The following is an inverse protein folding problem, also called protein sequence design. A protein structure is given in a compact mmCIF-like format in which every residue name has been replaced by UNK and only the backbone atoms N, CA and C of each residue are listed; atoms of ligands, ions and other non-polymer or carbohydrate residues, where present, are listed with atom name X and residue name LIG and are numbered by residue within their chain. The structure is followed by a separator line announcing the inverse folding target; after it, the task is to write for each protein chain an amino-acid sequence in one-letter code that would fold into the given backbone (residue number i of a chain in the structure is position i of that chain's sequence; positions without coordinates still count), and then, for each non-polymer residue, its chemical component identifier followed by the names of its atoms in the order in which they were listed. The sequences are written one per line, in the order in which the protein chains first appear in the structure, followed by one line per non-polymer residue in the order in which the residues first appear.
data_IF_673141592237
#
_entry.id   IF_673141592237
#
_cell.length_a   1.000
_cell.length_b   1.000
_cell.length_c   1.000
_cell.angle_alpha   90.00
_cell.angle_beta   90.00
_cell.angle_gamma   90.00
#
_symmetry.space_group_name_H-M   'P 1'
#
loop_
_entity.id
_entity.type
_entity.pdbx_description
1 polymer ?
#
# COMPACT_ATOMS: atom_id res chain seq x y z
N UNK A 1 9.25 -23.86 17.05
CA UNK A 1 9.72 -24.38 16.01
C UNK A 1 8.55 -25.29 15.98
N UNK A 2 8.75 -25.43 14.56
CA UNK A 2 7.60 -27.34 14.19
C UNK A 2 7.55 -28.09 14.57
N UNK A 3 7.30 -28.96 15.18
CA UNK A 3 7.30 -30.14 15.26
C UNK A 3 6.96 -31.36 14.77
N UNK A 4 6.94 -31.19 13.41
CA UNK A 4 6.08 -31.43 11.91
C UNK A 4 6.62 -31.20 11.21
N UNK A 5 7.88 -30.73 10.70
CA UNK A 5 8.03 -29.96 9.74
C UNK A 5 7.42 -30.44 8.41
N UNK A 6 7.89 -31.55 7.87
CA UNK A 6 7.43 -32.07 6.57
C UNK A 6 6.26 -32.45 6.62
N UNK A 7 5.17 -32.55 7.46
CA UNK A 7 3.77 -32.75 7.38
C UNK A 7 2.88 -31.03 7.27
N UNK A 8 3.57 -29.90 8.15
CA UNK A 8 3.71 -28.78 7.00
C UNK A 8 3.55 -28.06 6.19
N UNK A 9 4.88 -28.42 5.21
CA UNK A 9 5.11 -28.32 4.07
C UNK A 9 4.14 -29.21 3.59
N UNK A 10 3.62 -30.41 3.57
CA UNK A 10 3.05 -31.06 2.89
C UNK A 10 1.72 -30.46 2.70
N UNK A 11 0.93 -29.92 3.73
CA UNK A 11 -0.05 -28.90 4.10
C UNK A 11 -0.18 -27.66 3.29
N UNK A 12 0.91 -27.00 4.04
CA UNK A 12 1.23 -25.86 3.15
C UNK A 12 0.99 -25.81 1.56
N UNK A 13 1.41 -26.79 1.15
CA UNK A 13 1.67 -26.64 -0.53
C UNK A 13 -0.21 -26.89 -0.99
N UNK A 14 -0.48 -27.47 -0.11
CA UNK A 14 -1.58 -27.60 -0.40
C UNK A 14 -3.05 -26.81 -0.62
N UNK A 15 -2.89 -25.95 0.77
CA UNK A 15 -3.63 -24.72 1.19
C UNK A 15 -3.44 -23.13 0.13
N UNK A 16 -1.54 -23.23 0.32
CA UNK A 16 -1.12 -22.24 0.03
C UNK A 16 -1.78 -21.42 -1.60
N UNK A 17 -1.95 -22.53 -2.38
CA UNK A 17 -2.83 -22.13 -3.71
C UNK A 17 -4.16 -21.34 -3.77
N UNK A 18 -5.01 -22.12 -2.52
CA UNK A 18 -6.96 -21.44 -2.16
C UNK A 18 -6.19 -20.31 -1.40
N UNK A 19 -5.43 -20.55 -0.05
CA UNK A 19 -5.37 -19.67 0.80
C UNK A 19 -4.28 -19.31 1.57
N UNK A 20 -3.71 -18.37 1.39
CA UNK A 20 -2.11 -17.64 1.40
C UNK A 20 -1.87 -17.80 2.83
N UNK A 21 -1.11 -17.91 3.02
CA UNK A 21 -0.22 -18.41 4.80
C UNK A 21 1.22 -17.48 4.41
N UNK A 22 0.45 -16.36 5.58
CA UNK A 22 2.09 -15.55 6.18
C UNK A 22 2.29 -15.81 7.70
N UNK A 23 3.90 -15.78 7.30
CA UNK A 23 4.42 -16.76 8.38
C UNK A 23 5.51 -15.16 9.25
N UNK A 24 5.24 -14.80 10.35
CA UNK A 24 6.14 -14.36 11.02
C UNK A 24 7.17 -15.21 12.06
N UNK A 25 8.87 -15.70 12.10
CA UNK A 25 9.40 -16.64 12.25
C UNK A 25 10.52 -15.76 13.33
N UNK A 26 9.73 -15.86 14.83
CA UNK A 26 10.74 -15.43 15.79
C UNK A 26 11.91 -16.37 16.11
N UNK A 27 12.76 -15.73 16.90
CA UNK A 27 14.29 -16.32 16.95
C UNK A 27 14.97 -16.61 15.93
N UNK A 28 14.90 -15.59 15.19
CA UNK A 28 15.72 -15.32 13.88
C UNK A 28 17.31 -14.87 14.34
N UNK A 29 17.47 -14.43 15.74
CA UNK A 29 18.77 -13.49 15.73
C UNK A 29 19.25 -14.53 16.46
N UNK A 30 20.62 -14.62 17.11
CA UNK A 30 21.34 -15.20 18.26
C UNK A 30 20.50 -15.32 19.71
N UNK A 31 20.16 -14.10 20.20
CA UNK A 31 19.49 -13.86 21.81
C UNK A 31 18.28 -13.96 21.01
N UNK A 32 17.85 -14.09 20.41
CA UNK A 32 15.97 -14.56 20.10
C UNK A 32 16.03 -16.10 19.82
N UNK A 33 16.94 -17.11 19.45
CA UNK A 33 17.41 -18.05 19.60
C UNK A 33 17.66 -18.91 21.01
N UNK A 34 18.29 -18.30 21.45
CA UNK A 34 18.66 -19.04 23.25
C UNK A 34 17.15 -18.55 23.99
N UNK A 35 16.70 -17.57 23.60
CA UNK A 35 15.33 -17.01 24.24
C UNK A 35 13.94 -18.11 24.03
N UNK A 36 14.28 -18.37 22.76
CA UNK A 36 13.05 -19.57 22.44
C UNK A 36 13.35 -20.96 22.76
N UNK A 37 14.47 -21.23 23.30
CA UNK A 37 15.27 -22.91 23.32
C UNK A 37 14.83 -22.90 24.80
N UNK A 38 15.38 -21.96 25.70
CA UNK A 38 14.94 -21.71 27.49
C UNK A 38 13.64 -21.80 27.22
N UNK A 39 12.56 -21.21 26.86
CA UNK A 39 11.34 -21.10 26.62
C UNK A 39 10.30 -22.32 26.41
N UNK A 40 10.85 -23.19 25.32
CA UNK A 40 10.32 -24.11 24.80
C UNK A 40 11.14 -25.05 24.98
N UNK A 41 12.25 -25.75 25.28
CA UNK A 41 13.30 -26.68 25.54
C UNK A 41 13.48 -27.09 24.19
N UNK A 42 13.01 -26.56 22.76
CA UNK A 42 13.15 -27.23 21.64
C UNK A 42 14.54 -26.67 21.21
N UNK A 43 14.99 -27.48 20.34
CA UNK A 43 16.56 -26.63 19.35
C UNK A 43 15.73 -26.04 18.45
N UNK A 44 16.31 -24.46 18.13
CA UNK A 44 16.20 -23.90 17.44
C UNK A 44 16.54 -24.48 16.22
N UNK A 45 15.76 -24.55 15.29
CA UNK A 45 15.90 -25.16 13.86
C UNK A 45 16.54 -23.86 12.75
N UNK A 46 17.72 -24.39 11.79
CA UNK A 46 18.30 -23.49 10.85
C UNK A 46 17.09 -22.64 10.73
N UNK A 47 17.15 -21.11 10.28
CA UNK A 47 16.65 -20.43 9.51
C UNK A 47 16.49 -20.20 7.87
N UNK A 48 17.96 -20.77 7.25
CA UNK A 48 17.97 -21.49 6.22
C UNK A 48 16.84 -22.48 5.75
N UNK A 49 16.54 -23.66 6.40
CA UNK A 49 16.01 -24.52 6.39
C UNK A 49 14.57 -24.01 6.40
N UNK A 50 14.38 -23.05 7.33
CA UNK A 50 12.82 -22.19 7.26
C UNK A 50 12.28 -21.28 5.71
N UNK A 51 13.69 -20.23 5.74
CA UNK A 51 13.12 -20.02 4.53
C UNK A 51 13.09 -20.71 3.32
N UNK A 52 14.03 -21.55 2.82
CA UNK A 52 13.66 -23.07 2.01
C UNK A 52 12.54 -23.18 1.52
N UNK A 53 11.85 -23.84 3.40
CA UNK A 53 10.64 -24.35 3.28
C UNK A 53 9.47 -23.72 3.07
N UNK A 54 9.37 -22.22 3.28
CA UNK A 54 8.77 -21.52 3.25
C UNK A 54 8.40 -20.92 2.05
N UNK A 55 9.63 -20.48 0.74
CA UNK A 55 9.58 -20.58 -0.21
C UNK A 55 8.89 -21.72 -1.32
N UNK A 56 9.19 -22.72 -0.78
CA UNK A 56 8.90 -24.42 -1.39
C UNK A 56 7.66 -24.39 -1.35
N UNK A 57 6.74 -23.78 -0.40
CA UNK A 57 5.28 -24.00 -0.68
C UNK A 57 4.70 -22.78 -0.53
N UNK A 58 5.14 -22.02 -1.38
CA UNK A 58 4.61 -20.36 -1.65
C UNK A 58 4.21 -19.62 -0.15
N UNK A 59 4.33 -19.69 0.77
CA UNK A 59 4.10 -18.94 1.89
C UNK A 59 4.90 -18.03 1.58
N UNK A 60 4.37 -16.80 2.47
CA UNK A 60 4.78 -15.64 2.45
C UNK A 60 5.58 -14.99 3.89
N UNK A 61 6.74 -14.99 3.96
CA UNK A 61 7.69 -14.50 5.38
C UNK A 61 7.27 -12.79 5.45
N UNK A 62 6.72 -12.77 6.66
CA UNK A 62 6.64 -11.14 7.31
C UNK A 62 7.86 -11.04 8.17
N UNK A 63 9.07 -10.42 7.56
CA UNK A 63 10.45 -10.09 8.55
C UNK A 63 9.91 -9.07 9.92
N UNK A 64 9.13 -8.56 10.18
CA UNK A 64 8.52 -7.84 11.21
C UNK A 64 6.67 -8.05 11.49
N UNK A 65 6.46 -8.19 12.93
CA UNK A 65 4.63 -8.23 13.23
C UNK A 65 4.22 -7.11 12.39
N UNK A 66 4.85 -6.11 12.11
CA UNK A 66 4.12 -5.20 10.99
C UNK A 66 3.40 -5.51 9.62
N UNK A 67 4.38 -5.81 9.31
CA UNK A 67 4.76 -6.49 7.78
C UNK A 67 3.50 -7.48 8.14
N UNK A 68 3.43 -8.86 9.24
CA UNK A 68 2.54 -9.69 9.02
C UNK A 68 1.04 -9.52 8.99
N UNK A 69 0.56 -7.96 9.52
CA UNK A 69 -0.64 -7.45 10.15
C UNK A 69 -0.85 -6.82 8.61
N UNK A 70 -0.11 -5.95 8.01
CA UNK A 70 -0.05 -5.32 6.67
C UNK A 70 -0.67 -5.95 5.93
N UNK A 71 0.05 -7.02 5.41
CA UNK A 71 -0.17 -8.02 4.55
C UNK A 71 -1.55 -8.60 4.42
N UNK A 72 -1.44 -9.04 5.80
CA UNK A 72 -2.90 -9.79 5.62
C UNK A 72 -4.38 -9.18 6.21
N UNK A 73 -4.13 -7.90 6.00
CA UNK A 73 -4.95 -6.74 5.60
C UNK A 73 -5.12 -6.69 4.26
N UNK A 74 -4.35 -6.26 3.70
CA UNK A 74 -3.98 -6.35 2.02
C UNK A 74 -4.65 -7.46 1.19
N UNK A 75 -4.29 -8.58 1.80
CA UNK A 75 -4.65 -10.00 1.55
C UNK A 75 -6.55 -9.92 1.03
N UNK A 76 -7.25 -9.48 2.00
CA UNK A 76 -8.48 -9.23 2.51
C UNK A 76 -9.05 -8.00 1.58
N UNK A 77 -8.81 -7.25 1.18
CA UNK A 77 -9.25 -5.84 0.63
C UNK A 77 -8.30 -5.92 -0.90
N UNK A 78 -7.49 -5.87 -1.17
CA UNK A 78 -6.31 -5.90 -2.35
C UNK A 78 -6.73 -6.84 -3.37
N UNK A 79 -6.66 -6.83 -4.76
CA UNK A 79 -6.72 -7.64 -5.90
C UNK A 79 -5.48 -7.62 -5.93
N UNK A 80 -4.78 -9.40 -6.23
CA UNK A 80 -3.46 -9.80 -6.45
C UNK A 80 -3.46 -9.34 -7.70
N UNK A 81 -1.72 -8.47 -8.01
CA UNK A 81 -1.41 -7.97 -9.10
C UNK A 81 -0.60 -9.00 -10.59
N UNK A 82 -1.00 -8.59 -11.49
CA UNK A 82 -0.86 -9.83 -12.43
C UNK A 82 0.58 -9.49 -12.89
N UNK A 83 1.33 -9.17 -12.28
CA UNK A 83 3.09 -8.70 -12.24
C UNK A 83 3.60 -7.44 -11.34
N UNK A 84 4.12 -6.58 -11.52
CA UNK A 84 5.36 -5.89 -11.16
C UNK A 84 5.44 -4.51 -11.70
N UNK A 85 4.85 -4.64 -12.51
CA UNK A 85 5.07 -2.67 -13.20
C UNK A 85 3.85 -2.36 -12.33
N UNK A 86 4.93 -1.02 -12.18
CA UNK A 86 3.78 -0.19 -11.23
C UNK A 86 3.85 1.12 -11.66
N UNK A 87 2.77 1.38 -11.78
CA UNK A 87 2.40 3.23 -11.46
C UNK A 87 2.33 3.86 -10.39
N UNK A 88 3.43 4.95 -9.70
CA UNK A 88 3.41 5.97 -8.70
C UNK A 88 2.35 7.30 -9.28
N UNK A 89 1.36 7.41 -8.56
CA UNK A 89 1.07 8.90 -8.61
C UNK A 89 1.18 9.45 -7.06
N UNK A 90 1.47 10.76 -7.17
CA UNK A 90 2.07 11.99 -5.91
C UNK A 90 1.72 13.50 -6.04
N UNK A 91 1.33 13.84 -5.23
CA UNK A 91 0.95 15.14 -4.26
C UNK A 91 2.27 15.85 -4.69
N UNK A 92 3.96 15.19 -4.62
CA UNK A 92 5.15 16.28 -4.45
C UNK A 92 6.05 15.09 -5.09
N UNK A 93 6.40 15.19 -6.04
CA UNK A 93 7.97 14.90 -6.80
C UNK A 93 8.85 14.24 -5.66
N UNK A 94 9.29 14.99 -4.93
CA UNK A 94 10.67 14.10 -3.48
C UNK A 94 10.05 12.88 -3.15
N UNK A 95 8.38 13.17 -2.56
CA UNK A 95 7.92 11.55 -2.35
C UNK A 95 7.69 10.73 -2.86
N UNK A 96 7.05 11.10 -4.51
CA UNK A 96 7.35 10.17 -5.27
C UNK A 96 8.93 9.33 -5.62
N UNK A 97 10.06 9.95 -5.58
CA UNK A 97 11.26 9.98 -5.48
C UNK A 97 11.69 8.74 -5.03
N UNK A 98 11.20 9.13 -3.28
CA UNK A 98 11.42 8.15 -2.20
C UNK A 98 10.70 6.45 -2.56
N UNK A 99 9.21 7.15 -2.72
CA UNK A 99 8.33 5.93 -3.28
C UNK A 99 9.35 4.82 -4.35
N UNK A 100 9.70 5.08 -5.15
CA UNK A 100 10.28 4.86 -6.52
C UNK A 100 11.38 4.28 -6.02
N UNK A 101 12.05 4.91 -5.86
CA UNK A 101 13.42 3.93 -4.90
C UNK A 101 13.01 2.77 -3.92
N UNK A 102 12.60 2.72 -2.84
CA UNK A 102 11.83 1.84 -1.71
C UNK A 102 11.27 0.79 -2.69
N UNK A 103 10.21 0.89 -3.88
CA UNK A 103 9.34 -0.20 -4.56
C UNK A 103 10.00 -0.48 -5.82
N UNK A 104 11.49 -0.15 -6.05
CA UNK A 104 12.61 -0.60 -6.76
C UNK A 104 13.71 -1.58 -5.86
N UNK A 105 14.19 -0.99 -4.48
CA UNK A 105 14.46 -1.98 -3.78
C UNK A 105 13.81 -3.33 -3.55
N UNK A 106 12.41 -3.22 -3.08
CA UNK A 106 11.85 -4.62 -3.20
C UNK A 106 11.48 -5.02 -4.49
N UNK A 107 12.08 -4.76 -5.81
CA UNK A 107 11.62 -5.76 -6.70
C UNK A 107 10.96 -5.39 -7.41
N UNK A 108 9.69 -4.11 -7.30
CA UNK A 108 8.66 -3.63 -8.29
C UNK A 108 9.26 -2.86 -9.30
N UNK A 109 8.72 -2.35 -10.51
CA UNK A 109 9.15 -1.89 -11.71
C UNK A 109 8.54 -0.90 -11.59
N UNK A 110 9.67 0.78 -11.58
CA UNK A 110 8.58 1.89 -12.08
C UNK A 110 8.76 1.74 -13.33
N UNK A 111 7.56 1.52 -13.88
CA UNK A 111 7.86 1.73 -15.86
C UNK A 111 8.02 3.06 -16.12
N UNK A 112 8.20 3.48 -17.29
CA UNK A 112 7.98 4.71 -17.98
C UNK A 112 7.00 4.69 -18.47
N UNK A 113 6.07 5.95 -18.54
CA UNK A 113 4.92 6.11 -19.27
C UNK A 113 4.86 5.49 -20.60
N UNK A 114 3.88 5.34 -21.28
CA UNK A 114 3.12 5.05 -22.35
C UNK A 114 3.02 6.81 -22.92
N UNK A 115 3.81 6.70 -24.33
CA UNK A 115 2.98 7.88 -25.49
C UNK A 115 1.55 8.51 -24.57
N UNK A 116 1.14 7.69 -24.78
CA UNK A 116 -0.63 7.86 -24.87
C UNK A 116 -0.93 8.05 -23.14
N UNK A 117 -0.74 7.21 -22.65
CA UNK A 117 -0.55 7.72 -20.87
C UNK A 117 -0.24 9.34 -20.96
N UNK A 118 0.85 9.49 -21.48
CA UNK A 118 1.50 10.83 -21.32
C UNK A 118 0.05 12.21 -21.40
N UNK A 119 0.22 11.86 -23.06
CA UNK A 119 -1.05 12.39 -23.65
C UNK A 119 -2.44 13.24 -22.70
N UNK A 120 -2.91 11.69 -22.42
CA UNK A 120 -4.26 11.90 -21.13
C UNK A 120 -3.79 12.56 -20.38
N UNK A 121 -2.84 12.21 -19.63
CA UNK A 121 -2.20 13.01 -18.42
C UNK A 121 -2.06 14.49 -18.89
N UNK A 122 -1.42 14.62 -19.49
CA UNK A 122 -1.17 15.95 -20.03
C UNK A 122 -2.32 17.54 -20.35
N UNK A 123 -3.42 16.74 -20.47
CA UNK A 123 -4.53 17.40 -20.68
C UNK A 123 -5.79 17.65 -19.33
N UNK A 124 -4.72 17.21 -18.22
CA UNK A 124 -4.84 17.32 -16.73
C UNK A 124 -4.17 18.08 -16.28
N UNK A 125 -3.07 18.01 -16.22
CA UNK A 125 -1.87 18.40 -15.76
C UNK A 125 -1.20 19.68 -16.26
N UNK A 126 -0.63 20.60 -15.58
CA UNK A 126 -0.10 21.43 -15.92
C UNK A 126 1.45 21.16 -17.02
N UNK A 127 1.35 21.96 -17.86
CA UNK A 127 2.41 21.57 -18.77
C UNK A 127 3.98 21.40 -18.70
N UNK A 128 4.14 21.80 -17.53
CA UNK A 128 5.64 21.85 -16.79
C UNK A 128 5.46 20.37 -15.67
N UNK A 129 4.71 19.93 -15.39
CA UNK A 129 4.27 18.12 -14.86
C UNK A 129 5.97 17.41 -15.08
N UNK A 130 6.32 16.51 -14.60
CA UNK A 130 7.02 15.23 -14.38
C UNK A 130 7.04 14.88 -15.89
N UNK A 131 6.40 14.24 -16.52
CA UNK A 131 6.07 13.30 -17.98
C UNK A 131 6.61 12.51 -17.91
N UNK A 132 7.07 11.79 -16.06
CA UNK A 132 7.49 10.32 -15.75
C UNK A 132 6.61 9.41 -14.79
N UNK A 133 7.03 8.84 -14.65
CA UNK A 133 6.87 7.80 -13.52
C UNK A 133 7.94 7.44 -12.02
N UNK A 134 7.68 8.20 -11.14
CA UNK A 134 6.23 8.87 -10.71
C UNK A 134 5.65 10.22 -11.40
N UNK A 135 3.94 9.90 -11.61
CA UNK A 135 3.47 11.36 -12.12
C UNK A 135 3.41 12.15 -10.82
N UNK A 136 4.07 13.41 -10.58
CA UNK A 136 3.67 14.56 -9.79
C UNK A 136 2.32 15.63 -10.48
N UNK A 137 1.59 15.56 -9.23
CA UNK A 137 0.47 16.28 -9.62
C UNK A 137 0.91 18.03 -9.12
N UNK A 138 2.25 18.10 -9.01
CA UNK A 138 3.23 19.39 -8.97
C UNK A 138 2.12 20.13 -7.62
N UNK A 139 2.42 19.87 -6.55
CA UNK A 139 1.33 20.05 -5.35
C UNK A 139 -0.25 20.62 -5.79
N UNK A 140 -0.72 20.40 -6.61
CA UNK A 140 -1.93 20.16 -7.32
C UNK A 140 -2.81 19.39 -6.13
N UNK A 141 -3.96 20.21 -5.31
CA UNK A 141 -3.88 19.46 -3.83
C UNK A 141 -5.99 19.47 -4.27
N UNK A 142 -6.06 18.60 -5.56
CA UNK A 142 -7.62 18.69 -5.92
C UNK A 142 -8.16 17.11 -5.85
N UNK A 143 -8.52 16.54 -5.58
CA UNK A 143 -8.93 15.37 -5.33
C UNK A 143 -9.48 14.72 -6.76
N UNK A 144 -10.48 15.26 -7.11
CA UNK A 144 -10.72 15.23 -8.82
C UNK A 144 -9.91 15.22 -9.71
N UNK A 145 -8.82 15.82 -9.99
CA UNK A 145 -7.70 15.47 -10.55
C UNK A 145 -7.03 14.23 -10.08
N UNK A 146 -6.58 14.58 -8.97
CA UNK A 146 -6.14 13.29 -8.68
C UNK A 146 -6.71 11.84 -9.48
N UNK A 147 -8.16 11.83 -9.05
CA UNK A 147 -9.14 10.62 -9.33
C UNK A 147 -8.92 10.39 -11.12
N UNK A 148 -8.77 11.38 -11.40
CA UNK A 148 -8.88 11.03 -12.81
C UNK A 148 -7.61 10.77 -13.58
N UNK A 149 -6.51 11.06 -12.99
CA UNK A 149 -5.39 10.71 -13.51
C UNK A 149 -4.93 9.37 -12.68
N UNK A 150 -5.59 8.91 -11.67
CA UNK A 150 -5.30 7.48 -11.04
C UNK A 150 -6.66 6.69 -11.99
N UNK A 151 -7.07 6.98 -12.39
CA UNK A 151 -8.04 6.29 -13.73
C UNK A 151 -7.65 6.24 -14.89
N UNK A 152 -6.65 7.02 -15.25
CA UNK A 152 -6.06 6.73 -16.93
C UNK A 152 -4.66 5.77 -16.30
N UNK A 153 -4.07 5.96 -15.22
CA UNK A 153 -3.29 4.63 -14.65
C UNK A 153 -3.91 3.81 -14.42
N UNK A 154 -4.93 3.04 -13.84
CA UNK A 154 -5.43 2.05 -13.46
C UNK A 154 -5.84 1.42 -14.94
N UNK A 155 -6.34 2.10 -15.60
CA UNK A 155 -7.06 1.13 -16.93
C UNK A 155 -6.01 1.04 -18.22
N UNK A 156 -4.93 1.39 -18.07
CA UNK A 156 -3.92 1.19 -18.81
C UNK A 156 -2.90 -0.19 -18.55
N UNK A 157 -2.43 -1.05 -19.92
CA UNK A 157 -2.60 -2.57 -19.58
C UNK A 157 -0.83 -2.80 -18.83
N UNK A 158 -0.41 -1.56 -19.37
CA UNK A 158 1.20 -1.34 -18.69
C UNK A 158 1.55 -1.86 -17.44
N UNK A 159 0.48 -1.21 -16.67
CA UNK A 159 0.86 -1.11 -15.35
C UNK A 159 -0.14 -2.11 -14.64
N UNK A 160 0.60 -3.29 -13.53
CA UNK A 160 -0.17 -4.19 -12.91
C UNK A 160 -1.03 -3.75 -11.44
N UNK A 161 -0.11 -2.70 -11.04
CA UNK A 161 -0.39 -2.28 -9.66
C UNK A 161 -0.21 -1.03 -9.65
N UNK A 162 -0.80 -0.10 -8.80
CA UNK A 162 -0.57 1.37 -8.33
C UNK A 162 -0.41 1.46 -6.85
N UNK A 163 0.22 2.84 -6.64
CA UNK A 163 0.85 3.30 -5.46
C UNK A 163 0.37 5.16 -6.01
N UNK A 164 -0.59 4.91 -4.36
CA UNK A 164 -1.33 6.53 -4.65
C UNK A 164 -1.02 7.36 -3.61
N UNK A 165 -0.03 8.49 -3.39
CA UNK A 165 0.29 9.34 -2.07
C UNK A 165 -0.02 10.37 -1.95
N UNK A 166 -0.66 10.65 -0.93
CA UNK A 166 -0.83 11.91 -0.40
C UNK A 166 -2.52 12.57 -0.44
N UNK A 167 -3.56 11.91 -1.03
CA UNK A 167 -4.49 11.75 -0.94
C UNK A 167 -5.35 11.61 0.07
N UNK A 168 -4.71 10.60 1.50
CA UNK A 168 -5.51 11.09 3.36
C UNK A 168 -4.75 11.63 3.62
N UNK A 169 -5.75 12.43 4.50
CA UNK A 169 -4.84 13.23 5.67
C UNK A 169 -4.27 14.67 5.19
N UNK A 170 -4.15 14.59 4.05
CA UNK A 170 -3.48 15.96 3.19
C UNK A 170 -3.41 17.34 4.08
N UNK A 171 -5.38 17.81 3.87
CA UNK A 171 -5.42 18.75 4.59
C UNK A 171 -5.05 18.74 6.06
N UNK A 172 -5.06 18.02 6.98
CA UNK A 172 -4.42 18.01 7.89
C UNK A 172 -3.05 18.36 7.97
N UNK A 173 -2.25 17.70 7.12
CA UNK A 173 -0.96 17.85 6.97
C UNK A 173 -0.28 19.28 6.56
N UNK A 174 -0.84 19.78 5.53
CA UNK A 174 -0.67 21.10 5.06
C UNK A 174 -1.23 22.51 6.04
N UNK A 175 -2.01 21.89 6.76
CA UNK A 175 -2.10 23.38 8.12
C UNK A 175 -3.57 23.68 7.59
N UNK A 176 -4.40 23.04 6.91
CA UNK A 176 -5.84 23.07 6.06
C UNK A 176 -6.63 22.88 6.97
N UNK A 177 -6.48 21.50 8.20
CA UNK A 177 -7.46 21.55 8.96
C UNK A 177 -6.90 22.35 10.12
N UNK A 178 -7.46 23.47 10.56
CA UNK A 178 -7.46 23.83 12.44
C UNK A 178 -7.88 23.23 12.98
N UNK A 179 -7.24 23.23 14.74
CA UNK A 179 -7.99 22.29 15.74
C UNK A 179 -9.24 23.04 16.40
N UNK A 180 -10.36 22.31 16.18
CA UNK A 180 -12.19 22.99 16.92
C UNK A 180 -11.32 24.21 17.98
N UNK A 181 -10.76 23.98 18.94
CA UNK A 181 -10.16 25.14 19.90
C UNK A 181 -9.66 26.25 19.62
N UNK A 182 -9.24 26.54 18.49
CA UNK A 182 -8.14 27.43 17.73
C UNK A 182 -9.51 28.36 16.90
N UNK A 183 -10.14 27.78 16.71
CA UNK A 183 -11.28 28.52 15.71
C UNK A 183 -12.35 29.95 16.32
N UNK A 184 -11.70 31.03 15.90
CA UNK A 184 -12.48 32.18 16.49
C UNK A 184 -14.27 32.05 16.39
N UNK A 185 -14.99 31.99 17.27
CA UNK A 185 -16.38 32.04 17.09
C UNK A 185 -17.39 32.42 16.04
N UNK A 186 -16.74 33.33 15.21
CA UNK A 186 -17.27 34.35 14.31
C UNK A 186 -16.74 33.21 13.10
N UNK A 187 -15.89 32.32 12.91
CA UNK A 187 -15.80 31.41 11.90
C UNK A 187 -15.56 30.02 11.54
N UNK A 188 -16.33 29.85 13.13
CA UNK A 188 -17.20 28.34 13.32
C UNK A 188 -17.45 27.98 12.36
N UNK A 189 -18.53 28.43 11.53
CA UNK A 189 -19.44 28.15 10.35
C UNK A 189 -18.71 27.60 9.38
N UNK A 190 -17.87 28.59 9.04
CA UNK A 190 -16.99 28.67 7.66
C UNK A 190 -16.18 27.24 7.85
N UNK A 191 -15.92 27.59 8.73
CA UNK A 191 -14.88 26.24 9.05
C UNK A 191 -15.95 24.36 9.44
N UNK A 192 -16.60 24.85 9.54
CA UNK A 192 -17.42 23.52 9.77
C UNK A 192 -18.23 23.11 8.33
N UNK A 193 -18.25 23.83 7.41
CA UNK A 193 -18.53 24.52 6.10
C UNK A 193 -17.34 23.36 5.23
N UNK A 194 -16.48 23.40 5.42
CA UNK A 194 -14.93 23.40 5.00
C UNK A 194 -14.53 21.73 5.40
N UNK A 195 -14.54 21.67 6.04
CA UNK A 195 -14.43 20.41 7.28
C UNK A 195 -15.55 19.32 6.49
N UNK A 196 -16.91 19.59 6.09
CA UNK A 196 -17.51 18.71 5.35
C UNK A 196 -17.18 18.57 4.15
N UNK A 197 -16.74 19.80 3.25
CA UNK A 197 -16.16 20.02 2.04
C UNK A 197 -15.20 18.71 1.74
N UNK A 198 -14.53 18.91 3.16
CA UNK A 198 -12.93 18.55 2.81
C UNK A 198 -13.43 16.58 3.21
N UNK A 199 -14.23 16.09 3.90
CA UNK A 199 -14.62 15.16 4.41
C UNK A 199 -15.75 14.09 3.33
N UNK A 200 -16.48 15.04 2.50
CA UNK A 200 -16.80 14.52 1.48
C UNK A 200 -16.12 14.42 0.26
N UNK A 201 -14.99 14.96 -0.01
CA UNK A 201 -14.25 14.85 -1.05
C UNK A 201 -13.42 13.98 -0.70
N UNK A 202 -12.90 13.34 0.59
CA UNK A 202 -12.13 12.17 0.82
C UNK A 202 -13.12 11.09 0.65
N UNK A 203 -14.21 11.15 0.94
CA UNK A 203 -14.94 10.09 1.08
C UNK A 203 -15.31 9.56 -0.27
N UNK A 204 -15.53 10.44 -1.45
CA UNK A 204 -15.45 10.66 -2.76
C UNK A 204 -14.83 9.71 -3.55
N UNK A 205 -13.25 10.04 -3.07
CA UNK A 205 -11.99 10.12 -3.52
C UNK A 205 -11.61 8.60 -3.29
N UNK A 206 -11.92 8.32 -2.10
CA UNK A 206 -11.42 6.63 -1.48
C UNK A 206 -12.65 5.90 -1.83
N UNK A 207 -14.12 5.79 -2.15
CA UNK A 207 -14.85 5.20 -2.67
C UNK A 207 -14.36 5.10 -4.38
N UNK A 208 -14.15 6.17 -5.48
CA UNK A 208 -13.54 6.03 -6.16
C UNK A 208 -12.21 5.04 -6.80
N UNK A 209 -11.30 5.17 -5.46
CA UNK A 209 -10.34 4.20 -5.73
C UNK A 209 -10.56 2.50 -5.76
N UNK A 210 -11.77 2.20 -4.81
CA UNK A 210 -12.18 1.34 -4.61
C UNK A 210 -13.36 0.54 -5.85
N UNK A 211 -13.72 1.73 -6.72
CA UNK A 211 -14.75 1.43 -7.94
C UNK A 211 -13.53 1.38 -8.92
N UNK A 212 -12.08 1.79 -8.99
CA UNK A 212 -11.22 1.92 -9.91
C UNK A 212 -10.58 0.39 -9.70
N UNK A 213 -10.40 -0.17 -8.73
CA UNK A 213 -9.63 -1.77 -8.29
C UNK A 213 -10.65 -2.54 -8.82
N UNK A 214 -12.10 -2.51 -8.25
CA UNK A 214 -12.83 -3.60 -8.83
C UNK A 214 -13.45 -3.37 -10.71
N UNK A 215 -13.36 -2.44 -10.77
CA UNK A 215 -13.17 -2.12 -12.50
C UNK A 215 -12.08 -2.91 -12.83
N UNK A 216 -10.68 -2.56 -13.11
CA UNK A 216 -9.69 -3.12 -13.40
C UNK A 216 -8.92 -4.20 -13.00
N UNK A 217 -9.30 -5.17 -11.60
CA UNK A 217 -8.60 -5.69 -10.71
C UNK A 217 -7.07 -5.86 -10.57
N UNK A 218 -6.89 -4.86 -10.50
CA UNK A 218 -6.04 -4.08 -10.15
C UNK A 218 -5.65 -3.48 -8.73
N UNK A 219 -4.32 -3.66 -7.92
CA UNK A 219 -4.56 -3.02 -6.34
C UNK A 219 -4.30 -1.78 -6.53
N UNK A 220 -4.82 -1.06 -5.90
CA UNK A 220 -4.46 0.41 -5.57
C UNK A 220 -3.88 0.72 -4.15
N UNK A 221 -2.88 1.07 -3.94
CA UNK A 221 -2.28 1.19 -2.36
C UNK A 221 -2.22 2.21 -2.11
N UNK A 222 -3.02 3.11 -1.25
CA UNK A 222 -2.62 4.58 -0.48
C UNK A 222 -1.99 4.86 0.25
N UNK A 223 -1.82 5.59 0.38
CA UNK A 223 -0.72 6.42 0.96
C UNK A 223 -1.02 7.59 1.67
N UNK A 224 -1.26 7.80 2.93
CA UNK A 224 -1.88 9.31 3.32
C UNK A 224 -0.64 9.89 4.08
N UNK A 225 -0.81 11.17 4.47
CA UNK A 225 -0.21 11.99 4.88
C UNK A 225 -0.31 11.48 6.67
N UNK A 226 1.06 11.73 7.26
CA UNK A 226 1.17 11.74 8.74
C UNK A 226 -0.02 12.47 9.47
N UNK A 227 -0.49 12.44 10.80
CA UNK A 227 -1.54 13.10 11.38
C UNK A 227 -0.44 13.71 12.39
N UNK A 228 -1.25 15.29 12.37
CA UNK A 228 -0.49 15.98 13.61
C UNK A 228 -0.62 16.09 14.91
N UNK A 229 -2.06 15.61 15.08
CA UNK A 229 -2.39 15.34 16.38
C UNK A 229 -3.78 14.59 16.46
N UNK A 230 -4.38 13.99 17.67
CA UNK A 230 -5.57 13.18 17.82
C UNK A 230 -6.62 13.98 17.30
N UNK A 231 -6.35 15.40 17.65
CA UNK A 231 -7.81 16.59 17.39
C UNK A 231 -7.84 16.96 15.74
N UNK A 232 -7.04 16.56 15.24
CA UNK A 232 -6.93 16.72 13.16
C UNK A 232 -7.08 15.68 12.66
N UNK A 233 -7.49 14.46 13.39
CA UNK A 233 -7.79 12.96 13.10
C UNK A 233 -8.42 12.81 11.83
N UNK A 234 -8.44 11.97 10.67
CA UNK A 234 -9.34 12.11 9.61
C UNK A 234 -10.74 11.86 10.06
N UNK A 235 -10.94 13.12 9.20
CA UNK A 235 -12.19 13.56 9.10
C UNK A 235 -13.08 12.58 8.17
N UNK A 236 -12.10 11.50 7.37
CA UNK A 236 -13.32 10.88 6.26
C UNK A 236 -13.41 9.89 6.81
N UNK A 237 -14.97 9.49 6.26
CA UNK A 237 -15.83 7.72 6.68
C UNK A 237 -15.44 6.52 5.66
N UNK A 238 -13.58 6.58 5.45
CA UNK A 238 -13.29 5.56 4.82
C UNK A 238 -13.57 4.64 4.87
N UNK A 239 -14.07 3.87 3.28
CA UNK A 239 -14.13 2.58 3.48
C UNK A 239 -13.49 1.20 3.82
N UNK A 240 -12.64 1.29 5.20
CA UNK A 240 -11.48 0.93 6.25
C UNK A 240 -11.86 -0.97 5.82
N UNK A 241 -12.94 -1.66 5.68
CA UNK A 241 -13.00 -2.95 4.78
C UNK A 241 -13.00 -2.92 3.51
N UNK A 242 -12.64 -1.94 2.50
CA UNK A 242 -12.33 -2.38 1.31
C UNK A 242 -11.20 -1.44 0.94
N UNK A 243 -10.76 -0.70 1.54
CA UNK A 243 -9.41 0.30 1.34
C UNK A 243 -8.20 -0.02 2.35
N UNK A 244 -7.00 -0.49 1.61
CA UNK A 244 -6.04 -0.14 2.65
C UNK A 244 -5.35 1.50 2.46
N UNK A 245 -4.68 1.91 3.43
CA UNK A 245 -3.95 3.20 3.91
C UNK A 245 -2.94 2.82 4.67
N UNK A 246 -1.89 3.72 4.14
CA UNK A 246 -0.66 2.78 4.79
C UNK A 246 -0.42 4.87 5.38
N UNK A 247 0.67 5.31 6.56
CA UNK A 247 0.99 5.97 7.18
C UNK A 247 1.81 6.19 6.55
N UNK A 248 3.05 5.74 5.89
CA UNK A 248 4.44 5.60 5.02
C UNK A 248 4.85 5.05 4.28
N UNK A 249 5.67 5.38 3.00
CA UNK A 249 6.09 4.58 2.22
C UNK A 249 6.43 2.98 1.74
N UNK A 250 7.31 3.01 3.21
CA UNK A 250 8.06 1.62 3.72
C UNK A 250 7.22 0.78 3.59
N UNK A 251 5.89 0.62 4.18
CA UNK A 251 5.06 -0.18 4.41
C UNK A 251 4.22 -0.44 3.15
N UNK A 252 4.13 0.57 2.22
CA UNK A 252 3.27 0.55 1.08
C UNK A 252 4.14 -0.19 -0.01
N UNK A 253 5.09 0.02 -0.22
CA UNK A 253 5.98 -0.84 -1.29
C UNK A 253 6.24 -1.85 -0.86
N UNK A 254 6.27 -2.09 0.32
CA UNK A 254 6.76 -3.67 0.88
C UNK A 254 5.75 -4.37 0.84
N UNK A 255 4.17 -3.84 1.28
CA UNK A 255 3.07 -4.63 0.81
C UNK A 255 3.01 -4.83 -0.47
N UNK A 256 3.04 -3.76 -1.65
CA UNK A 256 2.87 -4.35 -2.77
C UNK A 256 3.86 -5.18 -3.05
N UNK A 257 4.78 -5.27 -2.58
CA UNK A 257 5.83 -6.40 -3.44
C UNK A 257 5.01 -7.52 -2.93
N UNK A 258 5.48 -7.73 -1.49
CA UNK A 258 4.31 -9.16 -1.45
C UNK A 258 2.93 -9.40 -1.85
N UNK A 259 2.09 -8.46 -2.28
CA UNK A 259 1.51 -8.78 -3.07
C UNK A 259 1.77 -8.95 -4.47
N UNK A 260 3.10 -8.88 -5.10
CA UNK A 260 3.30 -9.49 -6.31
C UNK A 260 3.91 -10.90 -6.12
N UNK A 261 4.66 -11.21 -4.66
CA UNK A 261 5.07 -12.43 -4.49
C UNK A 261 3.86 -13.19 -4.83
N UNK A 262 3.01 -12.64 -4.16
CA UNK A 262 1.82 -13.88 -4.21
C UNK A 262 1.51 -13.57 -5.79
N UNK A 263 1.22 -12.92 -6.76
CA UNK A 263 0.61 -12.90 -7.30
C UNK A 263 1.65 -14.13 -8.32
N UNK A 264 2.65 -13.44 -8.54
CA UNK A 264 3.40 -14.73 -9.30
C UNK A 264 3.97 -16.04 -8.60
N UNK A 265 3.24 -16.20 -7.55
CA UNK A 265 3.50 -18.07 -6.69
C UNK A 265 1.97 -18.43 -7.61
N UNK A 266 0.79 -17.84 -7.88
CA UNK A 266 -0.19 -18.08 -8.33
C UNK A 266 0.27 -18.26 -9.68
N UNK A 267 0.74 -17.69 -10.31
CA UNK A 267 0.95 -18.01 -12.02
C UNK A 267 1.60 -18.64 -12.23
N UNK A 268 2.81 -18.77 -11.34
CA UNK A 268 3.17 -20.28 -11.68
C UNK A 268 3.14 -21.85 -11.87
N UNK A 269 1.68 -21.74 -11.11
CA UNK A 269 1.19 -22.71 -11.15
C UNK A 269 -0.26 -23.35 -12.04
N UNK A 270 -0.65 -22.07 -12.59
CA UNK A 270 -1.80 -21.99 -13.83
C UNK A 270 -1.55 -22.05 -14.87
#
# INVERSE_FOLDING_TARGET
GFKRPRRILELAREITPRKPIVIYKAGGTEAGRRAAASHSAAMAGSQEIYRGMIRQAGMIQAETTEEMLDFSDALVKLPVPRGRRLAILSWGGGWGVVEADLCERQGLQVVPLPPEVKEELSAILPSYWSKGNPVDLVGIVNLEDHARCLEILASHPEFDLLISLGTVNAAAAFGMAESPGEVPPEEREVFAVRRRYVREGSNRFAEKVVELMERHGKPIVTVGMPQRDAETAEVADLPRDRLCVYTNPERAARVAAMLAERGEFLRARG
#
